data_IF_611975983456
#
_entry.id   IF_611975983456
#
_cell.length_a   1.000
_cell.length_b   1.000
_cell.length_c   1.000
_cell.angle_alpha   90.00
_cell.angle_beta   90.00
_cell.angle_gamma   90.00
#
_symmetry.space_group_name_H-M   'P 1'
#
loop_
_entity.id
_entity.type
_entity.pdbx_description
1 polymer ?
#
# COMPACT_ATOMS: atom_id res chain seq x y z
N UNK A 1 22.91 58.30 2.82
CA UNK A 1 23.14 57.29 3.78
C UNK A 1 21.70 56.37 3.15
N UNK A 2 21.89 55.56 2.37
CA UNK A 2 20.96 54.28 1.76
C UNK A 2 21.28 53.14 2.22
N UNK A 3 20.60 52.38 3.27
CA UNK A 3 21.04 51.06 3.41
C UNK A 3 20.46 50.22 2.43
N UNK A 4 21.07 49.76 1.74
CA UNK A 4 20.87 48.50 0.51
C UNK A 4 20.17 47.22 1.88
N UNK A 5 18.95 46.70 1.55
CA UNK A 5 18.58 45.96 2.66
C UNK A 5 18.99 44.14 1.31
N UNK A 6 19.52 43.21 2.11
CA UNK A 6 20.29 41.90 1.30
C UNK A 6 19.15 41.31 0.72
N UNK A 7 19.21 40.91 -0.31
CA UNK A 7 17.73 40.22 -0.71
C UNK A 7 17.53 38.80 0.37
N UNK A 8 16.55 38.83 0.46
CA UNK A 8 15.95 37.76 1.31
C UNK A 8 16.28 36.40 0.56
N UNK A 9 17.16 35.80 0.62
CA UNK A 9 17.60 34.31 0.30
C UNK A 9 15.80 33.85 -0.24
N UNK A 10 15.83 33.23 -2.06
CA UNK A 10 15.12 32.59 -2.53
C UNK A 10 14.85 31.37 -1.81
N UNK A 11 13.63 30.72 -1.18
CA UNK A 11 13.43 29.64 -0.75
C UNK A 11 13.45 28.81 -1.84
N UNK A 12 14.44 27.39 -1.44
CA UNK A 12 14.95 26.50 -2.44
C UNK A 12 13.02 26.20 -2.89
N UNK A 13 13.06 25.73 -3.68
CA UNK A 13 12.07 25.10 -4.62
C UNK A 13 11.90 23.73 -5.08
N UNK A 14 11.96 22.94 -3.67
CA UNK A 14 12.29 21.62 -3.29
C UNK A 14 11.30 21.16 -4.21
N UNK A 15 11.93 19.89 -5.17
CA UNK A 15 10.98 19.63 -5.96
C UNK A 15 10.98 18.11 -5.39
N UNK A 16 9.66 17.40 -5.64
CA UNK A 16 9.53 16.02 -5.06
C UNK A 16 9.16 15.21 -6.95
N UNK A 17 9.95 14.16 -6.43
CA UNK A 17 9.44 13.14 -7.85
C UNK A 17 7.54 12.87 -7.95
N UNK A 18 7.46 12.27 -9.41
CA UNK A 18 6.08 12.57 -9.60
C UNK A 18 5.08 11.58 -9.15
N UNK A 19 6.48 10.34 -8.78
CA UNK A 19 5.50 9.16 -7.49
C UNK A 19 6.50 8.69 -7.03
N UNK A 20 6.46 7.86 -6.23
CA UNK A 20 7.24 6.89 -5.24
C UNK A 20 7.62 5.99 -4.51
N UNK A 21 7.50 4.86 -4.04
CA UNK A 21 7.54 3.39 -3.68
C UNK A 21 7.88 3.71 -2.08
N UNK A 22 6.19 4.17 -1.33
CA UNK A 22 6.30 4.11 0.02
C UNK A 22 6.77 3.07 1.04
N UNK A 23 7.25 3.00 1.69
CA UNK A 23 7.31 1.73 2.97
C UNK A 23 5.72 2.04 4.00
N UNK A 24 4.92 1.29 3.97
CA UNK A 24 3.63 0.99 4.89
C UNK A 24 4.61 0.66 6.15
N UNK A 25 5.45 0.68 6.84
CA UNK A 25 6.09 0.91 8.31
C UNK A 25 6.75 1.73 8.36
N UNK A 26 6.25 2.76 9.25
CA UNK A 26 6.28 3.72 10.27
C UNK A 26 7.80 4.09 10.64
N UNK A 27 9.00 5.37 10.75
CA UNK A 27 9.99 5.30 11.14
C UNK A 27 9.55 6.11 12.38
N UNK A 28 9.73 5.77 13.79
CA UNK A 28 9.66 6.93 14.65
C UNK A 28 11.34 7.90 14.91
N UNK A 29 10.81 8.76 15.45
CA UNK A 29 11.22 9.89 15.65
C UNK A 29 11.20 10.48 16.87
N UNK A 30 12.12 10.10 17.89
CA UNK A 30 12.09 10.73 19.07
C UNK A 30 12.36 12.11 19.35
N UNK A 31 11.75 12.94 20.60
CA UNK A 31 12.17 14.00 20.44
C UNK A 31 11.50 14.87 21.94
N UNK A 32 12.84 15.52 22.53
CA UNK A 32 12.88 15.65 23.95
C UNK A 32 11.15 16.22 24.66
N UNK A 33 10.26 17.23 23.61
CA UNK A 33 9.07 17.26 23.55
C UNK A 33 8.29 17.78 22.31
N UNK A 34 7.07 17.79 22.15
CA UNK A 34 6.27 18.27 20.90
C UNK A 34 6.67 19.33 20.33
N UNK A 35 7.04 20.67 20.88
CA UNK A 35 7.72 21.74 20.19
C UNK A 35 8.84 21.29 19.58
N UNK A 36 10.49 20.95 20.14
CA UNK A 36 11.04 20.49 19.76
C UNK A 36 11.00 19.49 18.59
N UNK A 37 9.62 18.59 18.59
CA UNK A 37 9.42 17.90 17.26
C UNK A 37 8.65 18.74 15.98
N UNK A 38 8.06 19.59 16.68
CA UNK A 38 7.64 20.91 15.47
C UNK A 38 8.86 22.01 15.11
N UNK A 39 9.68 21.89 15.88
CA UNK A 39 11.13 23.26 15.47
C UNK A 39 11.96 21.33 14.22
N UNK A 40 12.08 20.71 14.91
CA UNK A 40 12.24 19.41 13.94
C UNK A 40 11.96 19.16 12.55
N UNK A 41 10.48 19.79 12.19
CA UNK A 41 9.82 19.74 11.08
C UNK A 41 9.44 20.72 10.49
N UNK A 42 9.97 22.42 10.95
CA UNK A 42 9.14 23.42 10.37
C UNK A 42 9.99 24.04 9.04
N UNK A 43 10.77 23.22 8.53
CA UNK A 43 10.61 22.90 7.24
C UNK A 43 10.60 22.37 6.20
N UNK A 44 10.13 20.97 6.71
CA UNK A 44 9.48 19.71 5.80
C UNK A 44 8.43 20.20 5.22
N UNK A 45 8.19 20.42 3.78
CA UNK A 45 6.74 20.67 3.33
C UNK A 45 6.25 19.51 3.37
N UNK A 46 6.09 17.95 3.60
CA UNK A 46 5.51 16.99 3.56
C UNK A 46 5.41 17.04 5.34
N UNK A 47 5.22 17.79 6.25
CA UNK A 47 4.78 18.08 7.90
C UNK A 47 3.58 18.51 7.59
N UNK A 48 2.74 17.30 9.26
CA UNK A 48 1.89 17.92 9.01
C UNK A 48 1.42 17.57 11.26
N UNK A 49 0.75 18.46 11.48
CA UNK A 49 0.60 18.12 13.04
C UNK A 49 -0.83 16.80 12.96
N UNK A 50 -0.86 16.28 13.78
CA UNK A 50 -1.84 15.09 14.48
C UNK A 50 -1.91 15.14 15.85
N UNK A 51 -2.99 15.12 16.16
CA UNK A 51 -3.84 15.34 17.54
C UNK A 51 -4.47 13.98 17.23
N UNK A 52 -4.38 12.96 18.53
CA UNK A 52 -4.64 11.76 18.65
C UNK A 52 -5.44 11.70 19.67
N UNK A 53 -5.65 12.69 21.09
CA UNK A 53 -6.68 12.48 21.88
C UNK A 53 -6.68 14.02 22.93
N UNK A 54 -6.31 14.29 23.86
CA UNK A 54 -6.43 15.48 25.27
C UNK A 54 -5.02 15.13 25.33
N UNK A 55 -4.45 14.19 25.37
CA UNK A 55 -2.79 13.98 26.24
C UNK A 55 -2.20 13.80 24.94
N UNK A 56 -2.27 12.96 24.11
CA UNK A 56 -1.19 12.74 22.38
C UNK A 56 -1.35 13.26 21.58
N UNK A 57 -0.28 13.70 21.25
CA UNK A 57 -0.06 15.02 19.88
C UNK A 57 0.80 14.31 19.16
N UNK A 58 1.58 14.46 18.12
CA UNK A 58 2.47 14.25 17.22
C UNK A 58 2.76 15.18 15.93
N UNK A 59 3.72 14.69 15.20
CA UNK A 59 3.48 15.21 13.75
C UNK A 59 3.95 14.32 12.88
N UNK A 60 3.34 13.93 11.84
CA UNK A 60 3.64 12.73 10.76
C UNK A 60 4.75 13.47 9.84
N UNK A 61 5.34 13.24 9.01
CA UNK A 61 6.19 13.57 7.89
C UNK A 61 6.62 11.88 6.68
N UNK A 62 6.89 12.60 5.62
CA UNK A 62 7.35 12.03 4.73
C UNK A 62 8.60 12.55 3.82
N UNK A 63 10.04 10.90 4.15
CA UNK A 63 11.16 10.96 3.19
C UNK A 63 10.61 10.83 2.22
N UNK A 64 10.71 11.53 1.18
CA UNK A 64 10.71 11.40 -0.19
C UNK A 64 11.60 11.17 -1.32
N UNK A 65 11.78 10.37 -1.65
CA UNK A 65 13.01 9.66 -2.72
C UNK A 65 12.17 8.89 -4.48
N UNK A 66 13.13 9.56 -5.45
CA UNK A 66 12.39 8.99 -6.48
C UNK A 66 12.76 7.32 -6.09
N UNK A 67 11.93 6.29 -7.11
CA UNK A 67 12.38 4.85 -7.81
C UNK A 67 13.81 4.63 -8.28
N UNK A 68 14.58 3.62 -7.64
CA UNK A 68 14.51 2.56 -6.75
C UNK A 68 14.50 2.93 -5.45
N UNK A 69 14.62 4.09 -4.90
CA UNK A 69 15.16 4.62 -3.63
C UNK A 69 13.40 4.08 -2.78
N UNK A 70 13.41 3.72 -1.50
CA UNK A 70 12.24 3.50 -0.81
C UNK A 70 11.73 5.14 -0.36
N UNK A 71 10.79 5.52 -0.27
CA UNK A 71 10.09 6.54 0.42
C UNK A 71 9.42 6.15 1.80
N UNK A 72 9.49 7.00 3.16
CA UNK A 72 9.38 6.58 4.30
C UNK A 72 8.52 7.31 4.60
N UNK A 73 7.36 6.66 5.70
CA UNK A 73 6.53 7.68 6.75
C UNK A 73 7.26 7.75 8.05
N UNK A 74 7.37 8.65 8.61
CA UNK A 74 7.89 9.15 9.62
C UNK A 74 6.88 9.77 10.99
N UNK A 75 7.24 9.02 12.15
CA UNK A 75 6.10 9.69 13.05
C UNK A 75 7.45 10.33 13.84
N UNK A 76 6.82 11.71 14.14
CA UNK A 76 7.91 12.17 15.08
C UNK A 76 7.10 12.89 16.69
N UNK A 77 7.65 11.93 17.67
CA UNK A 77 7.25 11.61 18.63
C UNK A 77 7.96 12.16 20.00
N UNK A 78 6.91 12.77 20.89
CA UNK A 78 7.33 13.62 22.67
C UNK A 78 7.76 12.40 23.37
N UNK A 79 8.89 12.07 23.77
CA UNK A 79 9.70 11.46 24.89
C UNK A 79 8.67 11.35 25.75
N UNK A 80 8.49 13.09 26.51
CA UNK A 80 7.64 12.77 27.76
C UNK A 80 5.84 12.76 27.39
N UNK A 81 5.43 12.04 26.54
CA UNK A 81 4.15 11.26 25.92
C UNK A 81 4.63 9.85 26.63
N UNK A 82 5.21 9.46 26.88
CA UNK A 82 5.47 7.65 26.35
C UNK A 82 5.61 6.76 25.51
N UNK A 83 5.26 5.77 26.11
CA UNK A 83 4.77 4.69 24.60
C UNK A 83 6.28 4.11 23.84
N UNK A 84 6.94 3.17 24.36
CA UNK A 84 7.90 2.40 24.33
C UNK A 84 7.20 1.29 23.19
N UNK A 85 6.15 0.98 22.75
CA UNK A 85 5.75 0.06 22.01
C UNK A 85 4.81 0.82 20.70
N UNK A 86 4.97 2.29 20.61
CA UNK A 86 3.92 2.82 19.89
C UNK A 86 4.04 2.07 18.36
N UNK A 87 3.09 2.15 17.55
CA UNK A 87 3.00 1.65 16.39
C UNK A 87 2.10 2.76 15.50
N UNK A 88 2.74 2.66 14.19
CA UNK A 88 1.44 3.08 12.99
C UNK A 88 1.86 2.42 11.83
N UNK A 89 0.57 2.84 10.61
CA UNK A 89 1.00 1.81 9.46
C UNK A 89 0.00 2.49 8.43
N UNK A 90 0.43 2.92 7.60
CA UNK A 90 0.02 3.57 6.07
C UNK A 90 -0.22 2.08 5.67
N UNK A 91 -2.38 2.02 4.89
CA UNK A 91 -2.89 1.28 4.87
C UNK A 91 -3.14 1.41 3.04
N UNK A 92 -3.79 2.28 2.95
CA UNK A 92 -3.68 2.48 1.38
C UNK A 92 -3.68 4.15 0.90
N UNK A 93 -3.63 4.54 -0.41
CA UNK A 93 -3.35 5.66 -0.79
C UNK A 93 -4.13 5.86 -2.18
N UNK A 94 -4.43 6.88 -1.84
CA UNK A 94 -5.15 7.10 -3.56
C UNK A 94 -4.97 9.11 -4.00
N UNK A 95 -4.22 9.06 -5.03
CA UNK A 95 -4.41 10.62 -5.59
C UNK A 95 -3.43 11.17 -4.63
N UNK A 96 -3.93 12.07 -3.80
CA UNK A 96 -3.34 13.05 -2.92
C UNK A 96 -3.81 12.64 -1.33
N UNK A 97 -4.14 11.42 -0.95
CA UNK A 97 -4.83 10.78 0.21
C UNK A 97 -4.09 9.86 0.48
N UNK A 98 -3.39 9.85 1.95
CA UNK A 98 -3.11 8.47 2.51
C UNK A 98 -3.60 8.24 3.70
N UNK A 99 -4.00 7.32 3.86
CA UNK A 99 -4.64 6.59 4.68
C UNK A 99 -3.96 5.86 5.72
N UNK A 100 -3.69 5.94 7.24
CA UNK A 100 -2.92 5.52 7.95
C UNK A 100 -3.20 5.49 9.23
N UNK A 101 -3.07 4.37 10.16
CA UNK A 101 -3.42 4.47 11.70
C UNK A 101 -2.35 4.71 12.45
N UNK A 102 -2.59 5.15 13.95
CA UNK A 102 -1.46 5.48 14.83
C UNK A 102 -2.40 4.07 16.26
N UNK A 103 -0.85 3.27 17.13
CA UNK A 103 -1.43 2.37 17.98
C UNK A 103 -0.75 3.08 19.00
N UNK A 104 -1.00 2.87 20.11
CA UNK A 104 -0.86 3.36 21.37
C UNK A 104 -1.06 2.36 22.40
N UNK A 105 0.01 0.99 22.62
CA UNK A 105 -0.54 -0.57 23.29
C UNK A 105 -0.81 -0.43 24.72
N UNK A 106 -0.20 0.90 25.85
CA UNK A 106 -0.94 1.67 26.85
C UNK A 106 -2.28 1.79 26.82
N UNK A 107 -3.15 2.04 25.87
CA UNK A 107 -4.37 2.36 25.52
C UNK A 107 -5.30 1.23 25.34
N UNK A 108 -4.70 0.20 24.91
CA UNK A 108 -4.78 -1.62 24.34
C UNK A 108 -4.92 -2.18 26.11
N UNK A 109 -5.67 -2.20 26.18
CA UNK A 109 -5.82 -3.55 27.69
C UNK A 109 -6.31 -4.43 26.90
N UNK A 110 -7.53 -4.34 26.01
CA UNK A 110 -7.82 -5.77 25.27
C UNK A 110 -7.78 -5.58 23.61
N UNK A 111 -7.98 -6.64 22.87
CA UNK A 111 -8.28 -7.06 21.17
C UNK A 111 -9.19 -6.60 20.77
N UNK A 112 -10.29 -5.73 21.67
CA UNK A 112 -11.19 -4.87 21.31
C UNK A 112 -11.24 -3.07 21.31
N UNK A 113 -10.31 -2.59 20.98
CA UNK A 113 -10.28 -1.36 21.04
C UNK A 113 -10.34 -0.87 20.10
N UNK A 114 -10.79 0.20 19.19
CA UNK A 114 -10.86 0.38 17.78
C UNK A 114 -9.36 1.93 17.40
N UNK A 115 -9.00 1.38 16.31
CA UNK A 115 -7.65 2.27 15.88
C UNK A 115 -8.46 3.72 15.52
N UNK A 116 -7.09 4.63 15.78
CA UNK A 116 -7.46 5.85 15.81
C UNK A 116 -6.64 5.85 14.17
N UNK A 117 -8.07 6.10 13.42
CA UNK A 117 -7.33 6.29 11.61
C UNK A 117 -7.26 7.78 11.15
N UNK A 118 -6.44 7.98 10.22
CA UNK A 118 -6.27 9.05 9.61
C UNK A 118 -5.95 9.36 8.08
N UNK A 119 -6.57 9.94 7.86
CA UNK A 119 -6.16 10.61 6.22
C UNK A 119 -5.10 12.15 6.25
N UNK A 120 -3.86 12.02 5.75
CA UNK A 120 -3.39 12.80 5.52
C UNK A 120 -3.31 13.17 4.09
N UNK A 121 -3.63 14.39 3.85
CA UNK A 121 -3.92 15.32 2.44
C UNK A 121 -2.38 15.89 2.51
N UNK A 122 -2.02 15.54 0.91
CA UNK A 122 -0.87 16.41 0.01
C UNK A 122 -1.57 17.18 -0.51
N UNK A 123 -1.24 18.22 -0.07
CA UNK A 123 -1.32 19.56 -0.52
C UNK A 123 -0.52 20.97 -0.67
N UNK A 124 0.13 21.52 -0.98
CA UNK A 124 0.23 22.84 -1.21
C UNK A 124 -0.76 23.92 -0.48
N UNK A 125 -0.09 24.90 0.11
CA UNK A 125 1.47 25.11 0.52
C UNK A 125 1.67 23.97 1.31
N UNK A 126 0.81 23.97 2.59
CA UNK A 126 0.84 22.82 3.23
C UNK A 126 0.18 21.66 3.42
N UNK A 127 0.16 20.63 3.52
CA UNK A 127 -0.39 19.19 3.53
C UNK A 127 -1.28 19.35 4.95
N UNK A 128 -2.20 18.55 5.66
CA UNK A 128 -3.44 18.22 6.40
C UNK A 128 -3.78 16.67 6.88
N UNK A 129 -3.79 17.13 8.30
CA UNK A 129 -4.64 15.23 8.85
C UNK A 129 -6.00 15.41 9.09
N UNK A 130 -6.42 14.73 8.47
CA UNK A 130 -7.97 14.43 9.39
C UNK A 130 -8.14 13.22 10.53
N UNK A 131 -8.24 13.21 11.69
CA UNK A 131 -8.51 12.10 12.36
C UNK A 131 -10.30 11.74 11.92
N UNK A 132 -10.17 10.15 11.72
CA UNK A 132 -11.79 9.53 11.22
C UNK A 132 -12.79 9.81 12.92
N UNK A 133 -14.15 9.66 12.76
CA UNK A 133 -14.68 9.61 13.69
C UNK A 133 -14.25 7.65 14.16
N UNK A 134 -14.65 7.44 15.31
CA UNK A 134 -14.36 5.55 15.60
C UNK A 134 -15.54 4.73 14.87
N UNK A 135 -15.22 3.59 14.23
CA UNK A 135 -16.06 3.01 13.75
C UNK A 135 -16.48 1.96 15.08
N UNK A 136 -17.20 1.45 15.31
CA UNK A 136 -18.09 0.63 16.54
C UNK A 136 -18.07 -0.82 15.87
N UNK A 137 -17.49 -1.26 15.23
CA UNK A 137 -17.60 -2.37 14.66
C UNK A 137 -16.51 -3.17 14.78
N UNK A 138 -16.59 -4.93 15.44
CA UNK A 138 -16.11 -5.53 16.13
C UNK A 138 -14.76 -6.59 15.14
N UNK A 139 -15.41 -6.61 13.85
CA UNK A 139 -14.46 -7.29 12.61
C UNK A 139 -13.95 -6.32 11.62
N UNK A 140 -14.43 -5.08 11.53
CA UNK A 140 -13.92 -4.20 10.50
C UNK A 140 -12.26 -3.59 10.92
N UNK A 141 -11.83 -2.87 10.01
CA UNK A 141 -10.21 -2.19 9.97
C UNK A 141 -9.35 -3.23 10.96
N UNK A 142 -9.52 -4.32 11.74
CA UNK A 142 -8.79 -5.22 12.18
C UNK A 142 -7.56 -5.79 11.92
N UNK A 143 -7.37 -5.58 10.27
CA UNK A 143 -6.76 -6.03 8.97
C UNK A 143 -5.95 -4.78 8.64
N UNK A 144 -4.68 -4.72 8.11
CA UNK A 144 -3.99 -3.36 7.35
C UNK A 144 -4.53 -3.46 6.36
N UNK A 145 -3.97 -4.73 5.46
CA UNK A 145 -4.12 -4.60 3.92
C UNK A 145 -5.82 -4.77 3.37
N UNK A 146 -6.56 -4.82 4.22
CA UNK A 146 -8.02 -4.95 3.82
C UNK A 146 -8.97 -3.57 3.60
N UNK A 147 -8.43 -2.51 4.28
CA UNK A 147 -8.83 -0.96 4.01
C UNK A 147 -8.42 -0.30 3.18
N UNK A 148 -9.10 0.26 2.56
CA UNK A 148 -8.64 0.99 0.87
C UNK A 148 -9.33 2.33 1.34
N UNK A 149 -8.98 3.33 0.29
CA UNK A 149 -9.39 4.82 0.62
C UNK A 149 -9.33 5.24 -0.52
N UNK A 150 -10.45 5.98 -1.15
CA UNK A 150 -10.91 5.99 -2.22
C UNK A 150 -11.57 7.66 -2.73
N UNK A 151 -10.23 8.61 -3.53
CA UNK A 151 -11.08 10.14 -3.86
C UNK A 151 -12.14 9.73 -5.09
N UNK A 152 -13.33 10.29 -4.85
CA UNK A 152 -13.97 10.30 -5.91
C UNK A 152 -14.06 11.16 -6.88
N UNK A 153 -14.38 10.80 -8.39
CA UNK A 153 -14.22 12.24 -9.16
C UNK A 153 -14.94 13.39 -8.91
N UNK A 154 -16.23 13.13 -8.60
CA UNK A 154 -17.80 14.26 -8.56
C UNK A 154 -18.04 15.26 -7.50
N UNK A 155 -16.97 15.09 -5.98
CA UNK A 155 -17.78 15.78 -5.27
C UNK A 155 -16.12 16.36 -3.85
N UNK A 156 -14.79 16.26 -4.45
CA UNK A 156 -14.33 16.22 -3.32
C UNK A 156 -13.61 15.44 -2.36
N UNK A 157 -14.86 14.22 -2.21
CA UNK A 157 -14.81 13.62 -1.34
C UNK A 157 -14.44 12.22 -1.16
N UNK A 158 -14.02 11.60 -0.69
CA UNK A 158 -13.46 10.38 -0.29
C UNK A 158 -14.25 9.42 0.01
N UNK A 159 -13.97 8.30 0.18
CA UNK A 159 -14.25 7.18 1.01
C UNK A 159 -13.34 5.99 1.33
N UNK A 160 -13.29 5.45 2.18
CA UNK A 160 -12.71 4.64 2.94
C UNK A 160 -13.95 3.36 3.53
N UNK A 161 -12.75 1.81 2.53
CA UNK A 161 -13.91 1.06 2.54
C UNK A 161 -13.15 -0.30 3.37
N UNK A 162 -13.58 -1.34 3.61
CA UNK A 162 -12.84 -2.53 4.37
C UNK A 162 -13.61 -3.71 3.98
N UNK A 163 -13.68 -4.84 3.30
CA UNK A 163 -14.33 -5.67 2.86
C UNK A 163 -14.06 -6.83 3.27
N UNK A 164 -14.77 -7.85 4.18
CA UNK A 164 -15.45 -9.28 4.75
C UNK A 164 -15.92 -10.07 4.05
N UNK A 165 -15.30 -11.03 3.91
CA UNK A 165 -16.33 -12.11 3.00
C UNK A 165 -16.32 -13.08 4.11
N UNK A 166 -17.73 -13.64 3.68
CA UNK A 166 -18.14 -14.74 4.70
C UNK A 166 -18.84 -16.06 4.16
N UNK A 167 -18.72 -17.28 4.18
CA UNK A 167 -19.18 -18.00 3.58
C UNK A 167 -20.20 -18.82 4.79
N UNK A 168 -21.40 -18.97 4.09
CA UNK A 168 -22.65 -19.04 4.63
C UNK A 168 -23.14 -20.31 3.89
N UNK A 169 -24.45 -20.98 4.66
CA UNK A 169 -24.97 -22.41 3.73
C UNK A 169 -25.73 -22.27 2.48
N UNK A 170 -25.70 -21.06 2.40
CA UNK A 170 -26.18 -21.12 0.84
C UNK A 170 -25.67 -19.97 0.03
N UNK A 171 -24.43 -19.93 -0.18
CA UNK A 171 -23.63 -19.42 -0.96
C UNK A 171 -22.56 -17.87 0.39
N UNK A 172 -21.78 -17.41 -0.58
CA UNK A 172 -21.32 -16.13 -0.24
C UNK A 172 -22.02 -14.78 0.11
N UNK A 173 -21.50 -14.27 1.33
CA UNK A 173 -22.04 -12.81 1.27
C UNK A 173 -20.61 -11.85 1.76
N UNK A 174 -20.62 -10.99 0.86
CA UNK A 174 -19.63 -10.02 1.66
C UNK A 174 -20.61 -9.06 2.63
N UNK A 175 -19.81 -8.42 3.31
CA UNK A 175 -20.19 -7.34 4.42
C UNK A 175 -18.97 -6.02 3.91
N UNK A 176 -19.73 -5.14 3.48
CA UNK A 176 -18.70 -3.88 3.63
C UNK A 176 -19.17 -2.66 4.73
N UNK A 177 -17.83 -2.43 5.89
CA UNK A 177 -18.11 -1.33 6.07
C UNK A 177 -17.63 0.06 5.37
N UNK A 178 -18.07 0.95 5.53
CA UNK A 178 -18.07 1.94 4.53
C UNK A 178 -17.88 3.35 5.23
N UNK A 179 -17.19 4.67 5.39
CA UNK A 179 -17.17 5.65 5.49
C UNK A 179 -17.09 6.73 4.67
N UNK A 180 -17.88 7.32 4.44
CA UNK A 180 -18.19 8.86 3.80
C UNK A 180 -17.91 9.84 3.99
N UNK A 181 -16.77 10.94 3.18
CA UNK A 181 -15.95 12.10 3.98
C UNK A 181 -17.21 12.61 3.61
N UNK A 182 -18.19 12.65 2.82
CA UNK A 182 -19.36 13.91 2.99
C UNK A 182 -20.46 13.83 3.52
N UNK A 183 -20.86 12.91 4.38
CA UNK A 183 -21.58 12.36 5.26
C UNK A 183 -20.37 12.25 6.79
N UNK A 184 -19.78 12.11 6.84
CA UNK A 184 -19.00 12.15 7.75
C UNK A 184 -18.87 10.64 8.99
N UNK A 185 -19.71 9.70 8.44
CA UNK A 185 -20.23 8.56 9.36
C UNK A 185 -19.60 7.67 8.72
N UNK A 186 -20.18 6.64 9.45
CA UNK A 186 -19.65 5.10 8.73
C UNK A 186 -21.05 4.21 8.63
N UNK A 187 -21.04 3.26 7.53
CA UNK A 187 -22.15 2.49 7.46
C UNK A 187 -21.45 1.30 7.55
N UNK A 188 -22.74 0.32 7.80
CA UNK A 188 -22.64 -1.16 6.86
C UNK A 188 -23.31 -1.55 6.04
N UNK A 189 -22.88 -1.99 4.84
CA UNK A 189 -23.96 -3.02 3.55
C UNK A 189 -23.57 -4.10 3.86
N UNK A 190 -24.37 -4.84 3.75
CA UNK A 190 -24.21 -6.49 3.63
C UNK A 190 -24.65 -6.48 2.31
N UNK A 191 -24.25 -7.36 1.39
CA UNK A 191 -24.39 -7.26 -0.02
C UNK A 191 -24.45 -8.85 -0.20
N UNK A 192 -24.85 -9.51 -0.72
CA UNK A 192 -24.80 -11.36 -1.00
C UNK A 192 -24.37 -11.40 -2.41
N UNK A 193 -23.13 -12.12 -2.76
CA UNK A 193 -22.46 -12.29 -4.12
C UNK A 193 -23.28 -13.26 -5.04
N UNK A 194 -23.55 -12.56 -6.10
CA UNK A 194 -23.87 -13.79 -6.85
C UNK A 194 -23.08 -14.73 -7.77
N UNK A 195 -22.97 -15.61 -7.33
CA UNK A 195 -21.64 -16.66 -8.09
C UNK A 195 -20.50 -15.89 -8.05
N UNK A 196 -19.61 -17.43 -7.91
CA UNK A 196 -18.23 -17.78 -8.38
C UNK A 196 -16.98 -16.81 -7.41
N UNK A 197 -17.27 -16.39 -6.20
CA UNK A 197 -16.15 -16.64 -5.53
C UNK A 197 -15.97 -18.07 -4.69
N UNK A 198 -14.90 -18.37 -4.69
CA UNK A 198 -14.01 -19.50 -4.34
C UNK A 198 -14.53 -19.37 -2.59
N UNK A 199 -14.89 -21.28 -2.12
CA UNK A 199 -15.06 -20.93 -0.27
C UNK A 199 -13.67 -20.45 0.47
N UNK A 200 -12.81 -20.00 -0.14
CA UNK A 200 -11.59 -19.48 0.64
C UNK A 200 -10.59 -17.83 0.00
N UNK A 201 -11.98 -17.02 0.00
CA UNK A 201 -11.52 -15.47 0.19
C UNK A 201 -10.52 -15.10 1.33
N UNK A 202 -9.10 -14.76 0.44
CA UNK A 202 -9.22 -14.01 2.00
C UNK A 202 -8.28 -13.08 0.78
N UNK A 203 -8.60 -11.44 1.60
CA UNK A 203 -8.14 -9.88 0.70
C UNK A 203 -6.67 -10.08 1.02
N UNK A 204 -5.35 -9.95 0.01
CA UNK A 204 -3.96 -10.12 0.48
C UNK A 204 -3.90 -8.36 0.02
N UNK A 205 -4.75 -7.57 -0.35
CA UNK A 205 -4.34 -6.32 -0.96
C UNK A 205 -5.75 -5.30 -1.57
N UNK A 206 -5.58 -4.29 -1.39
CA UNK A 206 -6.83 -3.14 -2.11
C UNK A 206 -6.52 -2.18 -2.45
N UNK A 207 -7.08 -1.72 -3.61
CA UNK A 207 -6.68 -0.53 -4.14
C UNK A 207 -7.71 0.21 -4.59
N UNK A 208 -7.93 1.61 -5.00
CA UNK A 208 -8.60 2.37 -5.49
C UNK A 208 -8.38 2.42 -7.28
N UNK A 209 -9.62 2.22 -8.14
CA UNK A 209 -9.27 2.19 -9.56
C UNK A 209 -10.61 3.24 -10.52
N UNK A 210 -9.69 3.91 -10.78
CA UNK A 210 -10.81 5.05 -11.70
C UNK A 210 -11.35 6.19 -11.18
N UNK A 211 -10.95 6.39 -10.12
CA UNK A 211 -11.67 7.55 -8.87
C UNK A 211 -13.30 6.82 -8.65
N UNK A 212 -13.64 5.95 -8.84
CA UNK A 212 -14.93 5.15 -9.07
C UNK A 212 -14.72 4.06 -8.27
N UNK A 213 -13.91 2.67 -8.50
CA UNK A 213 -13.65 1.56 -7.94
C UNK A 213 -13.22 1.55 -6.89
N UNK A 214 -13.03 0.41 -5.72
CA UNK A 214 -12.43 -0.57 -5.12
C UNK A 214 -12.37 -1.45 -6.00
N UNK A 215 -10.95 -1.54 -5.41
CA UNK A 215 -10.27 -2.99 -6.07
C UNK A 215 -10.04 -4.00 -4.94
N UNK A 216 -10.48 -4.68 -4.15
CA UNK A 216 -9.89 -5.83 -3.33
C UNK A 216 -9.48 -7.03 -4.03
N UNK A 217 -8.45 -7.38 -3.79
CA UNK A 217 -7.46 -8.94 -4.30
C UNK A 217 -7.52 -9.58 -3.24
N UNK A 218 -7.96 -10.96 -3.69
CA UNK A 218 -7.19 -12.71 -3.43
C UNK A 218 -5.85 -13.18 -4.80
N UNK A 219 -4.83 -13.12 -4.67
CA UNK A 219 -4.07 -13.46 -5.24
C UNK A 219 -4.03 -14.37 -5.78
N UNK A 220 -4.69 -15.47 -4.54
CA UNK A 220 -4.84 -16.62 -5.57
C UNK A 220 -6.32 -17.05 -6.56
N UNK A 221 -7.61 -16.39 -6.18
CA UNK A 221 -8.91 -16.08 -7.07
C UNK A 221 -8.97 -15.07 -7.54
N UNK A 222 -8.26 -13.57 -7.53
CA UNK A 222 -8.93 -13.10 -8.45
C UNK A 222 -9.14 -11.39 -7.59
N UNK A 223 -10.11 -10.58 -8.61
CA UNK A 223 -9.73 -9.34 -7.81
C UNK A 223 -11.70 -9.07 -8.19
N UNK A 224 -11.91 -9.03 -6.34
CA UNK A 224 -13.72 -7.85 -6.35
C UNK A 224 -13.54 -6.67 -6.39
N UNK A 225 -14.07 -6.26 -7.77
CA UNK A 225 -14.37 -4.65 -7.73
C UNK A 225 -15.85 -4.12 -7.41
N UNK A 226 -16.17 -3.04 -6.26
CA UNK A 226 -16.77 -2.31 -5.99
C UNK A 226 -17.34 -1.29 -6.39
N UNK A 227 -18.46 -0.85 -7.54
CA UNK A 227 -18.70 -0.04 -8.08
C UNK A 227 -19.39 1.36 -7.35
N UNK A 228 -18.86 2.52 -6.93
CA UNK A 228 -19.08 3.90 -6.22
C UNK A 228 -20.17 4.79 -6.82
N UNK A 229 -20.03 4.44 -8.32
CA UNK A 229 -19.83 5.61 -9.26
C UNK A 229 -21.56 6.45 -9.27
N UNK A 230 -22.63 5.35 -8.57
CA UNK A 230 -23.96 5.92 -8.71
C UNK A 230 -24.95 5.68 -7.37
N UNK A 231 -24.10 5.12 -6.51
CA UNK A 231 -25.10 5.18 -5.00
C UNK A 231 -23.94 4.35 -3.91
N UNK A 232 -23.11 5.10 -3.11
CA UNK A 232 -22.35 5.31 -2.13
C UNK A 232 -23.55 3.71 -0.98
N UNK A 233 -24.93 4.35 -0.92
CA UNK A 233 -25.12 3.33 -0.08
C UNK A 233 -25.65 1.84 -0.47
N UNK A 234 -25.70 1.61 -2.35
CA UNK A 234 -25.71 0.28 -2.53
C UNK A 234 -24.76 0.21 -3.90
N UNK A 235 -23.57 -0.15 -3.45
CA UNK A 235 -22.43 -0.16 -4.84
C UNK A 235 -22.81 -1.73 -5.14
N UNK A 236 -22.30 -2.13 -5.81
CA UNK A 236 -22.59 -3.17 -7.06
C UNK A 236 -20.99 -3.69 -6.82
N UNK A 237 -20.83 -5.37 -6.13
CA UNK A 237 -19.64 -5.61 -6.50
C UNK A 237 -19.55 -7.02 -7.02
N UNK A 238 -18.63 -7.36 -7.87
CA UNK A 238 -18.57 -7.70 -9.20
C UNK A 238 -17.02 -8.93 -8.99
N UNK A 239 -16.44 -9.79 -9.11
CA UNK A 239 -15.76 -10.66 -9.05
C UNK A 239 -15.17 -10.64 -10.83
N UNK A 240 -13.80 -10.87 -10.80
CA UNK A 240 -12.90 -10.90 -11.89
C UNK A 240 -11.82 -11.85 -11.40
N UNK A 241 -12.34 -13.18 -11.83
CA UNK A 241 -10.95 -14.44 -11.41
C UNK A 241 -9.73 -14.05 -12.30
N UNK A 242 -8.62 -14.46 -11.31
CA UNK A 242 -7.54 -14.27 -12.00
C UNK A 242 -7.46 -15.23 -13.29
N UNK A 243 -6.69 -15.60 -14.17
CA UNK A 243 -6.97 -16.09 -15.68
C UNK A 243 -5.41 -17.07 -15.13
N UNK A 244 -5.48 -18.58 -16.52
CA UNK A 244 -4.89 -19.55 -15.63
C UNK A 244 -5.83 -20.75 -15.11
N UNK A 245 -6.30 -19.96 -13.98
CA UNK A 245 -7.61 -21.30 -13.72
C UNK A 245 -7.40 -22.31 -12.36
N UNK A 246 -6.09 -21.69 -11.96
CA UNK A 246 -5.95 -23.19 -11.33
C UNK A 246 -6.57 -23.21 -9.90
N UNK A 247 -7.45 -24.67 -10.21
CA UNK A 247 -8.45 -25.05 -9.10
C UNK A 247 -7.75 -25.55 -7.88
N UNK A 248 -6.96 -24.33 -6.89
CA UNK A 248 -6.08 -25.16 -5.61
C UNK A 248 -7.44 -25.78 -4.87
N UNK A 249 -6.65 -27.52 -4.73
CA UNK A 249 -8.04 -28.01 -3.73
C UNK A 249 -8.36 -27.35 -2.55
N UNK A 250 -9.85 -27.77 -2.47
CA UNK A 250 -10.49 -27.11 -1.42
C UNK A 250 -10.06 -27.51 -0.07
N UNK A 251 -9.54 -28.99 0.53
CA UNK A 251 -8.89 -29.66 1.16
C UNK A 251 -7.67 -29.98 1.24
N UNK A 252 -6.64 -28.90 0.13
CA UNK A 252 -5.46 -28.26 0.50
C UNK A 252 -5.36 -26.93 1.10
N UNK A 253 -5.40 -26.66 2.51
CA UNK A 253 -5.14 -25.52 3.28
C UNK A 253 -3.63 -24.96 2.88
N UNK A 254 -2.97 -24.64 1.67
CA UNK A 254 -2.26 -24.23 1.47
C UNK A 254 -1.77 -23.13 2.99
N UNK A 255 -0.99 -23.15 3.43
CA UNK A 255 -0.01 -21.60 4.35
C UNK A 255 0.22 -21.23 3.00
N UNK A 256 -0.64 -19.75 2.93
CA UNK A 256 -0.41 -18.62 2.40
C UNK A 256 0.71 -17.68 2.88
N UNK A 257 2.10 -18.22 2.48
CA UNK A 257 2.93 -17.54 2.77
C UNK A 257 3.77 -16.34 2.11
N UNK A 258 3.10 -15.43 2.08
CA UNK A 258 3.26 -14.08 2.01
C UNK A 258 2.94 -13.74 0.05
N UNK A 259 1.68 -13.96 -0.11
CA UNK A 259 1.53 -14.35 -1.80
C UNK A 259 1.95 -13.35 -2.28
N UNK A 260 2.29 -11.61 -1.86
CA UNK A 260 2.82 -10.51 -2.04
C UNK A 260 4.07 -10.96 -3.14
N UNK A 261 4.82 -11.69 -2.56
CA UNK A 261 6.21 -11.84 -3.32
C UNK A 261 6.23 -12.26 -4.62
N UNK A 262 5.35 -12.97 -5.20
CA UNK A 262 5.09 -13.95 -6.25
C UNK A 262 4.08 -13.75 -7.13
N UNK A 263 3.18 -12.36 -6.51
CA UNK A 263 1.73 -11.97 -7.21
C UNK A 263 1.88 -11.06 -6.51
N UNK A 264 1.34 -9.70 -7.75
CA UNK A 264 1.12 -8.36 -7.79
C UNK A 264 0.25 -7.71 -8.72
N UNK A 265 -0.55 -7.04 -8.23
CA UNK A 265 -1.68 -6.26 -9.49
C UNK A 265 -1.04 -4.79 -9.23
N UNK A 266 -1.40 -4.18 -10.48
CA UNK A 266 -0.59 -2.40 -10.12
C UNK A 266 -1.68 -1.89 -11.49
N UNK A 267 -1.71 -0.31 -10.92
CA UNK A 267 -2.42 0.16 -12.18
C UNK A 267 -1.34 0.88 -12.61
N UNK A 268 -1.10 1.15 -14.08
CA UNK A 268 -0.24 1.55 -14.82
C UNK A 268 -0.57 2.14 -16.01
N UNK A 269 -0.97 3.09 -16.93
CA UNK A 269 -1.51 4.43 -17.66
C UNK A 269 -3.12 3.55 -17.93
N UNK A 270 -3.62 3.97 -16.88
CA UNK A 270 -5.00 3.30 -16.68
C UNK A 270 -5.60 2.16 -16.47
N UNK A 271 -4.83 1.00 -16.92
CA UNK A 271 -4.67 -0.52 -16.96
C UNK A 271 -4.35 -1.20 -15.45
N UNK A 272 -5.25 -1.97 -15.20
CA UNK A 272 -4.85 -2.78 -14.06
C UNK A 272 -4.35 -3.92 -14.41
N UNK A 273 -3.06 -4.60 -14.08
CA UNK A 273 -2.53 -5.32 -14.51
C UNK A 273 -1.96 -6.57 -13.59
N UNK A 274 -2.02 -7.79 -13.56
CA UNK A 274 -1.72 -9.33 -12.59
C UNK A 274 -0.43 -9.50 -13.10
N UNK A 275 0.57 -9.81 -12.06
CA UNK A 275 1.77 -10.60 -12.59
C UNK A 275 1.97 -12.04 -11.75
N UNK A 276 2.12 -13.07 -11.83
CA UNK A 276 2.05 -13.90 -11.05
C UNK A 276 3.70 -14.79 -11.54
N UNK A 277 4.67 -15.06 -10.89
CA UNK A 277 5.72 -15.80 -11.16
C UNK A 277 5.61 -17.18 -10.39
N UNK A 278 5.20 -17.83 -11.21
CA UNK A 278 6.03 -19.56 -10.91
C UNK A 278 6.84 -19.90 -10.34
N UNK A 279 6.79 -20.44 -9.19
CA UNK A 279 8.08 -20.50 -8.58
C UNK A 279 8.99 -22.31 -8.18
N UNK A 280 7.63 -23.38 -8.77
CA UNK A 280 7.33 -24.32 -8.25
C UNK A 280 7.54 -24.59 -6.73
N UNK A 281 7.66 -23.81 -5.68
CA UNK A 281 7.55 -23.77 -4.35
C UNK A 281 6.30 -24.84 -4.29
N UNK A 282 5.28 -23.98 -4.85
CA UNK A 282 3.70 -24.91 -4.44
C UNK A 282 3.65 -26.27 -4.31
N UNK A 283 4.47 -26.91 -5.13
CA UNK A 283 4.68 -28.35 -5.96
C UNK A 283 5.66 -29.07 -4.70
N UNK A 284 6.66 -28.47 -4.01
CA UNK A 284 7.85 -28.81 -3.28
C UNK A 284 6.87 -29.53 -1.94
N UNK A 285 5.61 -28.22 -1.86
CA UNK A 285 5.45 -28.19 0.00
C UNK A 285 4.72 -29.82 0.25
N UNK A 286 3.99 -30.22 -0.96
CA UNK A 286 3.12 -31.16 -0.70
C UNK A 286 3.86 -32.35 -0.33
N UNK A 287 4.73 -32.95 -0.55
CA UNK A 287 5.45 -34.10 0.36
C UNK A 287 5.78 -34.28 2.01
N UNK A 288 5.21 -32.94 2.55
CA UNK A 288 6.02 -32.59 3.91
C UNK A 288 5.67 -33.29 5.22
N UNK A 289 4.19 -34.12 5.06
CA UNK A 289 3.74 -34.04 6.42
C UNK A 289 4.14 -35.67 6.91
N UNK A 290 4.65 -36.29 6.52
CA UNK A 290 5.24 -37.57 7.13
C UNK A 290 7.28 -37.42 7.02
N UNK A 291 8.12 -37.57 8.03
CA UNK A 291 8.92 -37.67 8.22
C UNK A 291 9.76 -38.40 7.76
N UNK A 292 10.07 -38.19 6.67
CA UNK A 292 11.27 -38.89 5.21
C UNK A 292 11.92 -37.82 4.46
N UNK A 293 13.15 -37.35 4.63
CA UNK A 293 13.64 -36.36 3.85
C UNK A 293 13.67 -36.50 2.14
N UNK A 294 13.20 -36.13 1.34
CA UNK A 294 13.15 -36.53 0.03
C UNK A 294 14.71 -37.26 -0.49
N UNK A 295 15.16 -38.60 -0.69
CA UNK A 295 16.45 -38.91 -1.04
C UNK A 295 16.32 -37.94 -2.43
N UNK A 296 18.28 -37.57 -2.21
CA UNK A 296 18.71 -36.64 -3.57
C UNK A 296 18.73 -37.39 -4.81
N UNK A 297 17.69 -37.86 -5.35
CA UNK A 297 17.85 -38.43 -6.99
C UNK A 297 19.17 -37.90 -7.33
N UNK A 298 19.89 -38.70 -8.13
CA UNK A 298 20.81 -37.74 -9.02
C UNK A 298 19.97 -38.06 -10.34
N UNK A 299 19.20 -37.18 -10.48
CA UNK A 299 19.05 -36.81 -11.98
C UNK A 299 19.55 -35.63 -12.09
N UNK A 300 19.87 -35.05 -13.61
CA UNK A 300 20.75 -33.68 -13.83
C UNK A 300 20.56 -32.87 -13.48
N UNK A 301 20.76 -31.64 -13.10
CA UNK A 301 20.10 -30.40 -13.16
C UNK A 301 19.25 -30.36 -14.11
N UNK A 302 18.56 -30.09 -14.61
CA UNK A 302 17.56 -29.42 -15.76
C UNK A 302 17.46 -28.08 -15.05
N UNK A 303 17.71 -27.17 -15.99
CA UNK A 303 18.08 -25.61 -16.02
C UNK A 303 16.53 -25.47 -16.20
N UNK A 304 16.56 -24.93 -14.44
CA UNK A 304 15.05 -24.33 -14.21
C UNK A 304 14.40 -23.41 -14.88
N UNK A 305 13.07 -23.33 -15.30
CA UNK A 305 12.57 -22.28 -15.94
C UNK A 305 11.69 -22.29 -15.45
N UNK A 306 11.43 -21.05 -14.37
CA UNK A 306 10.64 -20.14 -13.80
C UNK A 306 9.36 -20.12 -15.12
N UNK A 307 7.75 -19.75 -14.44
CA UNK A 307 7.07 -20.21 -16.09
C UNK A 307 5.98 -19.05 -15.49
N UNK A 308 6.53 -17.39 -15.59
CA UNK A 308 5.81 -16.11 -15.02
C UNK A 308 4.45 -16.05 -16.53
N UNK A 309 3.55 -15.88 -15.33
CA UNK A 309 2.20 -15.63 -16.19
C UNK A 309 1.60 -14.01 -15.56
N UNK A 310 2.31 -13.29 -16.22
CA UNK A 310 1.60 -11.82 -16.38
C UNK A 310 0.99 -11.83 -17.17
N UNK A 311 -0.26 -11.12 -16.70
CA UNK A 311 -1.86 -11.37 -16.97
C UNK A 311 -1.68 -9.39 -17.08
N UNK A 312 -0.50 -9.39 -17.65
CA UNK A 312 -1.34 -7.80 -18.45
C UNK A 312 -2.46 -8.29 -20.01
N UNK A 313 -2.51 -7.31 -20.43
CA UNK A 313 -3.27 -7.38 -21.53
C UNK A 313 -1.99 -7.49 -22.85
N UNK A 314 -1.34 -8.39 -22.72
CA UNK A 314 0.50 -8.53 -22.69
C UNK A 314 1.37 -7.25 -22.82
N UNK A 315 2.44 -7.68 -22.39
CA UNK A 315 3.56 -8.81 -21.62
C UNK A 315 4.54 -7.95 -21.02
N UNK A 316 6.22 -8.65 -20.42
CA UNK A 316 6.95 -9.75 -20.30
C UNK A 316 7.77 -10.28 -19.16
N UNK A 317 8.32 -11.58 -19.15
CA UNK A 317 9.63 -11.53 -18.32
C UNK A 317 9.50 -11.12 -16.52
N UNK A 318 11.07 -11.28 -15.92
CA UNK A 318 11.15 -12.45 -15.33
C UNK A 318 11.73 -12.22 -13.47
N UNK A 319 10.94 -11.61 -12.65
CA UNK A 319 11.37 -11.26 -11.64
C UNK A 319 10.70 -11.47 -10.27
N UNK A 320 11.20 -11.31 -8.92
CA UNK A 320 10.62 -11.50 -7.17
C UNK A 320 10.09 -9.89 -7.01
N UNK A 321 8.97 -9.73 -6.01
CA UNK A 321 8.30 -9.04 -5.92
C UNK A 321 8.66 -7.53 -6.65
N UNK A 322 7.68 -8.16 -7.67
CA UNK A 322 7.09 -6.96 -8.57
C UNK A 322 6.11 -6.09 -8.57
N UNK A 323 6.82 -4.49 -9.24
CA UNK A 323 5.99 -3.79 -8.82
C UNK A 323 6.12 -2.95 -10.60
N UNK A 324 5.08 -2.53 -11.10
CA UNK A 324 5.06 -1.61 -12.77
C UNK A 324 5.36 0.03 -12.23
N UNK A 325 5.92 0.28 -13.05
CA UNK A 325 6.26 1.79 -13.30
C UNK A 325 5.08 2.51 -13.39
N UNK A 326 4.78 3.40 -12.71
CA UNK A 326 3.47 4.24 -12.66
C UNK A 326 3.28 4.77 -13.86
N UNK A 327 4.63 5.05 -14.34
CA UNK A 327 4.81 6.14 -15.52
C UNK A 327 5.17 5.59 -17.18
N UNK A 328 6.15 4.30 -16.74
CA UNK A 328 6.28 3.61 -18.25
C UNK A 328 5.86 2.07 -17.65
N UNK A 329 4.97 1.37 -18.73
CA UNK A 329 4.27 0.05 -18.00
C UNK A 329 5.52 -0.95 -18.67
N UNK A 330 6.41 -0.57 -19.60
CA UNK A 330 7.63 -1.28 -20.05
C UNK A 330 8.44 -1.33 -18.72
N UNK A 331 8.38 -0.37 -17.43
CA UNK A 331 9.43 -0.53 -16.30
C UNK A 331 9.49 -1.28 -14.88
N UNK A 332 9.78 -2.30 -14.81
CA UNK A 332 9.30 -3.06 -13.59
C UNK A 332 10.41 -2.58 -12.41
N UNK A 333 10.24 -2.41 -10.92
CA UNK A 333 10.52 -2.19 -10.23
C UNK A 333 10.33 -3.46 -9.20
N UNK A 334 11.86 -4.05 -8.64
CA UNK A 334 11.78 -5.24 -7.92
C UNK A 334 13.02 -5.09 -6.74
N UNK A 335 12.51 -6.64 -6.22
CA UNK A 335 13.89 -6.69 -5.21
C UNK A 335 14.37 -8.30 -5.14
N UNK A 336 15.81 -7.36 -5.45
CA UNK A 336 16.42 -8.81 -5.88
C UNK A 336 17.46 -9.47 -4.73
N UNK A 337 17.39 -10.67 -4.02
CA UNK A 337 17.53 -11.11 -3.37
C UNK A 337 18.19 -12.48 -3.36
N UNK A 338 19.89 -12.16 -3.57
CA UNK A 338 20.74 -13.52 -3.86
C UNK A 338 21.20 -14.36 -2.78
N UNK A 339 21.08 -15.46 -3.02
CA UNK A 339 21.86 -16.49 -1.74
C UNK A 339 23.27 -16.56 -2.05
N UNK A 340 24.07 -16.03 -2.90
CA UNK A 340 25.47 -16.20 -3.36
C UNK A 340 26.28 -15.05 -2.84
N UNK A 341 25.43 -14.18 -2.09
CA UNK A 341 26.35 -12.95 -1.58
C UNK A 341 25.59 -12.48 -0.34
N UNK A 342 25.79 -13.67 0.75
CA UNK A 342 25.66 -13.62 1.98
C UNK A 342 23.88 -13.03 2.04
N UNK A 343 23.10 -13.03 1.35
CA UNK A 343 21.55 -12.28 1.54
C UNK A 343 21.35 -11.00 1.95
N UNK A 344 22.70 -10.29 0.49
CA UNK A 344 22.37 -9.12 0.43
C UNK A 344 20.91 -8.75 -0.72
N UNK A 345 20.32 -7.16 -0.26
CA UNK A 345 19.27 -7.20 -1.36
C UNK A 345 19.29 -6.04 -2.05
N UNK A 346 19.03 -5.96 -3.07
CA UNK A 346 19.17 -4.91 -3.95
C UNK A 346 18.04 -4.36 -4.36
N UNK A 347 17.35 -3.14 -4.61
CA UNK A 347 16.15 -2.88 -5.50
C UNK A 347 16.67 -2.30 -6.45
N UNK A 348 15.97 -3.13 -7.88
CA UNK A 348 16.26 -2.88 -9.49
C UNK A 348 15.39 -2.56 -9.93
N UNK A 349 15.40 -1.70 -11.08
CA UNK A 349 14.91 -1.15 -12.39
C UNK A 349 14.80 -2.17 -13.35
N UNK A 350 14.04 -2.74 -14.36
CA UNK A 350 14.23 -3.42 -15.47
C UNK A 350 13.39 -3.00 -17.02
N UNK A 351 13.97 -2.55 -17.43
CA UNK A 351 13.21 -3.13 -18.99
C UNK A 351 12.48 -4.27 -19.54
N UNK A 352 11.41 -4.47 -19.29
CA UNK A 352 10.47 -5.63 -19.74
C UNK A 352 10.76 -5.66 -21.64
N UNK A 353 10.97 -4.54 -21.91
CA UNK A 353 11.00 -4.54 -23.66
C UNK A 353 11.89 -5.16 -23.89
N UNK A 354 13.23 -4.70 -23.42
CA UNK A 354 14.92 -4.63 -23.93
C UNK A 354 15.34 -5.82 -22.99
N UNK A 355 14.90 -5.92 -22.13
CA UNK A 355 15.15 -6.98 -21.23
C UNK A 355 16.56 -6.46 -20.43
N UNK A 356 16.90 -4.92 -20.23
CA UNK A 356 17.67 -4.03 -19.93
C UNK A 356 17.97 -3.96 -18.44
N UNK A 357 18.76 -3.27 -17.70
CA UNK A 357 19.03 -3.37 -16.05
C UNK A 357 19.26 -1.64 -16.08
N UNK A 358 18.12 -0.68 -15.61
CA UNK A 358 18.00 0.37 -16.09
C UNK A 358 18.47 1.29 -14.49
N UNK A 359 18.72 0.12 -13.93
CA UNK A 359 19.06 0.49 -12.06
C UNK A 359 19.42 -0.38 -11.45
N UNK A 360 20.18 -0.42 -10.51
CA UNK A 360 20.17 -1.08 -9.62
C UNK A 360 21.36 -0.46 -8.32
N UNK A 361 20.37 -0.60 -6.85
CA UNK A 361 20.96 -0.44 -5.45
C UNK A 361 21.61 -1.07 -5.04
N UNK A 362 22.20 -1.45 -3.61
CA UNK A 362 22.83 -1.80 -2.70
C UNK A 362 21.89 -1.52 -1.50
N UNK A 363 20.97 -2.16 -0.64
CA UNK A 363 20.51 -1.93 0.16
C UNK A 363 20.95 -2.29 1.53
N UNK A 364 21.72 -1.36 2.56
CA UNK A 364 22.53 -2.29 3.36
C UNK A 364 21.91 -2.66 4.91
N UNK A 365 22.53 -3.65 5.20
CA UNK A 365 21.63 -4.72 5.46
C UNK A 365 21.90 -4.37 7.25
N UNK A 366 21.24 -3.15 7.90
CA UNK A 366 21.59 -2.81 9.47
C UNK A 366 19.88 -2.09 9.61
N UNK A 367 19.23 -2.40 9.10
CA UNK A 367 17.71 -2.28 8.59
C UNK A 367 18.07 -3.43 8.04
N UNK A 368 16.99 -4.65 8.82
CA UNK A 368 16.72 -5.80 8.51
C UNK A 368 15.38 -5.22 7.79
N UNK A 369 14.74 -5.59 6.36
CA UNK A 369 14.27 -6.03 6.26
C UNK A 369 13.32 -6.79 6.58
N UNK A 370 11.92 -6.78 7.36
CA UNK A 370 11.24 -7.01 7.48
C UNK A 370 10.46 -7.24 5.81
N UNK A 371 9.37 -8.27 5.93
CA UNK A 371 8.72 -8.23 4.33
C UNK A 371 7.41 -7.18 4.71
N UNK A 372 8.33 -5.99 4.30
CA UNK A 372 7.44 -4.59 4.04
C UNK A 372 6.98 -4.83 2.85
N UNK A 373 5.53 -4.58 3.16
CA UNK A 373 4.54 -3.87 1.38
C UNK A 373 5.04 -2.79 1.13
N UNK A 374 5.23 -2.52 0.06
CA UNK A 374 5.41 -1.20 -0.64
C UNK A 374 4.43 -0.51 -1.22
N UNK A 375 4.17 0.52 -1.17
CA UNK A 375 3.09 1.07 -2.35
C UNK A 375 3.46 2.43 -3.12
N UNK A 376 2.79 1.95 -4.16
CA UNK A 376 3.52 2.78 -5.47
C UNK A 376 2.66 3.70 -5.14
N UNK A 377 3.07 4.91 -5.10
CA UNK A 377 2.34 6.28 -5.11
C UNK A 377 2.59 7.35 -6.18
N UNK A 378 1.48 8.26 -5.56
CA UNK A 378 2.03 9.49 -6.84
C UNK A 378 1.29 10.72 -6.03
N UNK A 379 1.59 11.11 -4.40
CA UNK A 379 0.98 11.79 -3.54
C UNK A 379 1.78 13.34 -3.29
N UNK A 380 3.43 12.91 -4.05
CA UNK A 380 4.32 13.57 -3.59
C UNK A 380 4.14 14.61 -4.80
N UNK A 381 3.41 14.65 -5.63
CA UNK A 381 3.40 15.70 -7.08
C UNK A 381 2.29 16.85 -6.38
N UNK A 382 1.41 16.58 -5.44
CA UNK A 382 0.32 17.77 -4.80
C UNK A 382 0.70 18.39 -3.85
N UNK A 383 1.65 18.21 -2.99
CA UNK A 383 3.12 18.86 -2.53
C UNK A 383 3.61 19.86 -3.26
N UNK A 384 3.21 19.73 -4.44
CA UNK A 384 4.48 21.08 -5.12
C UNK A 384 3.10 21.94 -5.92
N UNK A 385 2.15 21.71 -5.83
CA UNK A 385 1.13 22.30 -6.92
C UNK A 385 -0.12 23.51 -6.68
N UNK A 386 0.87 24.45 -6.94
CA UNK A 386 0.77 25.52 -6.97
C UNK A 386 1.55 26.16 -8.50
N UNK A 387 0.69 26.92 -9.00
CA UNK A 387 0.80 27.56 -10.65
C UNK A 387 1.50 26.42 -11.95
N UNK A 388 1.03 25.45 -11.88
CA UNK A 388 0.55 24.70 -13.51
C UNK A 388 -0.55 25.83 -14.27
N UNK A 389 -1.40 25.91 -13.76
CA UNK A 389 -2.93 26.77 -14.31
C UNK A 389 -2.40 27.95 -14.32
N UNK A 390 -1.49 28.90 -13.42
CA UNK A 390 -1.04 29.95 -13.83
C UNK A 390 0.21 30.21 -15.05
N UNK A 391 0.80 29.10 -15.36
CA UNK A 391 1.79 28.88 -16.58
C UNK A 391 0.99 29.00 -17.77
N UNK A 392 -0.25 27.84 -17.88
CA UNK A 392 -1.36 27.64 -19.06
C UNK A 392 -2.24 29.17 -19.46
N UNK A 393 -2.50 29.97 -18.41
CA UNK A 393 -3.37 31.05 -18.75
C UNK A 393 -2.31 32.35 -18.98
N UNK A 394 -0.42 32.17 -19.01
CA UNK A 394 0.28 33.16 -19.13
C UNK A 394 1.12 32.68 -20.54
N UNK A 395 0.46 31.84 -21.29
CA UNK A 395 1.88 31.06 -22.60
C UNK A 395 0.45 31.24 -23.38
#
# INVERSE_FOLDING_TARGET
MATGGAPKPEEETVVFPDWVMLECIFRKRCHDDLDAAGEAVNKNKTAAPVKIDSDHSCFVSFTLAAPPWSSYFNLHWSERQGSEGLLAFVRAIDKNLVLFDISIPDRIRYMDAPLDLFVYTASAPSPSVQQLPWCSTKWFLAHEFTTGILQLKAEHCYIIADLNVHLKKKGVSAELCIFNSGANEWRIITKVLADKLLDLWWTDDVFAFDGRFFCWVDYFSGVVLCDFSKNVDSPVLHFVPFPGGIKYPDDARFPRYFPGRFRSVSISQGIIRYIHIDNDFHETIHSGWQGIPPKRSKRRQKQLTHKITIWTLNSKFEWEFPVISMDDPGVLCCLLRAKEFDGKEWMIMVDMNHADLQSCTDVNVEDKFSNTTQLPTVFSKYLQKENRILKELLS
#
